data_IF_027648314376
#
_entry.id   IF_027648314376
#
_cell.length_a   1.000
_cell.length_b   1.000
_cell.length_c   1.000
_cell.angle_alpha   90.00
_cell.angle_beta   90.00
_cell.angle_gamma   90.00
#
_symmetry.space_group_name_H-M   'P 1'
#
loop_
_entity.id
_entity.type
_entity.pdbx_description
1 polymer ?
#
# COMPACT_ATOMS: atom_id res chain seq x y z
N UNK A 1 -25.01 66.91 35.12
CA UNK A 1 -25.36 65.63 35.93
C UNK A 1 -24.06 65.21 36.13
N UNK A 2 -23.94 64.06 36.73
CA UNK A 2 -22.57 63.91 37.42
C UNK A 2 -22.15 62.51 36.24
N UNK A 3 -20.68 62.99 36.80
CA UNK A 3 -19.62 61.53 37.18
C UNK A 3 -20.06 60.39 37.54
N UNK A 4 -18.42 59.59 36.95
CA UNK A 4 -17.19 59.27 36.17
C UNK A 4 -16.94 58.34 35.20
N UNK A 5 -15.59 58.75 34.79
CA UNK A 5 -14.76 57.85 34.32
C UNK A 5 -14.22 56.26 35.16
N UNK A 6 -13.83 55.78 34.53
CA UNK A 6 -13.03 54.11 35.12
C UNK A 6 -12.39 53.69 33.90
N UNK A 7 -10.74 53.83 34.26
CA UNK A 7 -9.41 53.36 33.27
C UNK A 7 -9.35 52.29 34.24
N UNK A 8 -9.42 51.12 33.63
CA UNK A 8 -7.89 49.61 34.34
C UNK A 8 -7.34 49.20 33.47
N UNK A 9 -5.89 49.98 33.76
CA UNK A 9 -4.70 49.28 33.76
C UNK A 9 -4.44 47.78 34.15
N UNK A 10 -4.04 46.84 33.62
CA UNK A 10 -3.36 45.21 33.90
C UNK A 10 -2.12 45.37 33.76
N UNK A 11 -1.35 45.27 35.19
CA UNK A 11 -0.17 44.48 34.54
C UNK A 11 0.60 43.43 35.68
N UNK A 12 1.38 42.46 35.55
CA UNK A 12 0.91 41.11 35.77
C UNK A 12 1.97 40.58 37.05
N UNK A 13 1.57 39.37 37.27
CA UNK A 13 2.38 38.44 38.21
C UNK A 13 1.01 37.25 38.74
N UNK A 14 0.76 36.04 38.88
CA UNK A 14 2.20 35.34 38.70
C UNK A 14 1.87 33.59 38.79
N UNK A 15 2.56 32.72 38.30
CA UNK A 15 2.57 31.05 38.51
C UNK A 15 1.50 30.70 39.44
N UNK A 16 1.31 29.71 38.80
CA UNK A 16 0.77 28.27 39.78
C UNK A 16 0.31 27.56 39.17
N UNK A 17 0.88 26.19 38.99
CA UNK A 17 0.59 25.22 38.67
C UNK A 17 -0.87 24.46 38.59
N UNK A 18 -1.73 23.93 37.79
CA UNK A 18 -2.34 23.19 37.83
C UNK A 18 -2.45 21.75 37.38
N UNK A 19 -3.09 20.60 38.27
CA UNK A 19 -2.51 19.27 37.78
C UNK A 19 -2.89 18.57 36.99
N UNK A 20 -1.95 17.92 36.19
CA UNK A 20 -1.87 16.46 35.45
C UNK A 20 -2.73 15.43 36.15
N UNK A 21 -4.06 15.45 35.71
CA UNK A 21 -4.68 13.94 35.99
C UNK A 21 -4.20 12.97 35.28
N UNK A 22 -3.53 12.26 35.62
CA UNK A 22 -3.19 10.75 35.10
C UNK A 22 -4.28 9.65 36.04
N UNK A 23 -4.60 8.60 35.08
CA UNK A 23 -5.70 7.50 35.56
C UNK A 23 -4.39 6.60 35.74
N UNK A 24 -4.22 5.76 37.07
CA UNK A 24 -3.72 4.87 37.60
C UNK A 24 -4.26 3.68 37.86
N UNK A 25 -3.61 2.38 36.87
CA UNK A 25 -3.96 1.54 36.96
C UNK A 25 -3.18 0.84 37.82
N UNK A 26 -3.46 0.48 39.02
CA UNK A 26 -2.12 -0.55 39.87
C UNK A 26 -2.52 -1.97 39.56
N UNK A 27 -1.66 -2.51 39.35
CA UNK A 27 -1.11 -4.24 39.73
C UNK A 27 -0.51 -4.20 40.91
N UNK A 28 -1.43 -5.15 41.89
CA UNK A 28 -0.24 -5.40 43.31
C UNK A 28 0.60 -6.47 43.18
N UNK A 29 1.36 -6.29 43.59
CA UNK A 29 2.37 -7.73 43.73
C UNK A 29 1.98 -8.11 44.90
N UNK A 30 1.66 -9.39 45.46
CA UNK A 30 2.04 -9.48 46.77
C UNK A 30 3.26 -10.29 46.84
N UNK A 31 3.95 -9.86 47.58
CA UNK A 31 5.15 -9.80 48.53
C UNK A 31 5.07 -11.01 48.93
N UNK A 32 5.12 -12.66 49.34
CA UNK A 32 5.05 -13.69 50.74
C UNK A 32 6.70 -14.15 50.25
N UNK A 33 7.50 -13.25 51.17
CA UNK A 33 8.45 -14.22 51.70
C UNK A 33 8.69 -15.16 52.83
N UNK A 34 9.25 -16.54 52.05
CA UNK A 34 9.88 -17.92 52.75
C UNK A 34 10.00 -18.86 51.91
N UNK A 35 10.92 -19.89 52.42
CA UNK A 35 12.48 -20.25 52.82
C UNK A 35 12.99 -20.79 51.80
N UNK A 36 14.34 -20.76 51.70
CA UNK A 36 14.83 -21.74 50.83
C UNK A 36 15.02 -23.29 51.62
N UNK A 37 14.84 -24.41 50.32
CA UNK A 37 15.85 -25.18 50.15
C UNK A 37 16.43 -25.99 49.31
N UNK A 38 17.85 -25.54 48.92
CA UNK A 38 18.45 -25.41 47.71
C UNK A 38 18.36 -27.07 47.21
N UNK A 39 17.48 -27.83 46.52
CA UNK A 39 18.52 -28.99 45.33
C UNK A 39 17.83 -28.84 44.33
N UNK A 40 19.26 -28.32 42.95
CA UNK A 40 18.58 -28.04 41.69
C UNK A 40 18.96 -29.48 41.23
N UNK A 41 17.73 -29.27 39.84
CA UNK A 41 17.43 -30.21 39.36
C UNK A 41 18.69 -31.30 38.71
N UNK A 42 19.56 -30.71 38.69
CA UNK A 42 21.40 -31.37 38.30
C UNK A 42 21.53 -32.27 39.39
N UNK A 43 21.14 -32.49 40.42
CA UNK A 43 21.44 -33.72 41.26
C UNK A 43 20.86 -34.52 40.97
N UNK A 44 19.72 -34.73 40.58
CA UNK A 44 18.58 -35.77 40.16
C UNK A 44 19.08 -36.64 38.76
N UNK A 45 19.56 -35.97 37.96
CA UNK A 45 19.96 -36.09 36.67
C UNK A 45 21.59 -37.28 36.85
N UNK A 46 22.94 -36.99 37.61
CA UNK A 46 23.68 -37.20 37.67
C UNK A 46 23.70 -38.88 38.58
N UNK A 47 22.50 -39.39 39.28
CA UNK A 47 22.07 -40.34 40.02
C UNK A 47 22.14 -41.54 38.72
N UNK A 48 21.48 -41.38 37.54
CA UNK A 48 21.23 -41.77 36.86
C UNK A 48 22.23 -41.91 35.20
N UNK A 49 23.22 -41.73 35.34
CA UNK A 49 24.15 -41.99 34.52
C UNK A 49 25.52 -42.41 35.04
N UNK A 50 25.27 -43.23 35.90
CA UNK A 50 26.68 -44.13 36.86
C UNK A 50 26.39 -45.37 36.79
N UNK A 51 26.17 -46.10 36.20
CA UNK A 51 26.15 -47.37 35.97
C UNK A 51 26.97 -47.96 34.08
N UNK A 52 27.89 -48.21 34.55
CA UNK A 52 28.86 -48.73 33.75
C UNK A 52 28.30 -50.12 32.71
N UNK A 53 28.20 -49.99 30.83
CA UNK A 53 28.01 -51.02 30.24
C UNK A 53 29.35 -51.82 30.36
N UNK A 54 29.37 -53.24 30.68
CA UNK A 54 30.31 -53.88 30.52
C UNK A 54 29.52 -54.62 29.49
N UNK A 55 30.09 -54.65 28.19
CA UNK A 55 30.03 -55.67 27.34
C UNK A 55 31.14 -56.64 27.80
N UNK A 56 30.97 -57.58 27.74
CA UNK A 56 32.22 -58.95 27.73
C UNK A 56 31.64 -59.91 26.66
N UNK A 57 32.52 -59.64 25.39
CA UNK A 57 32.00 -60.88 24.59
C UNK A 57 33.41 -62.39 24.81
N UNK A 58 32.51 -63.30 24.59
CA UNK A 58 33.80 -64.42 24.30
C UNK A 58 34.67 -65.17 25.49
N UNK A 59 33.88 -66.29 25.75
CA UNK A 59 34.92 -67.58 25.89
C UNK A 59 34.27 -68.66 25.71
N UNK A 60 34.90 -69.74 24.89
CA UNK A 60 34.55 -71.51 24.67
C UNK A 60 34.38 -71.90 26.09
N UNK A 61 33.82 -73.20 25.55
CA UNK A 61 34.96 -73.95 26.24
C UNK A 61 34.36 -75.52 25.35
N UNK A 62 34.99 -76.58 24.67
CA UNK A 62 34.61 -77.89 23.73
C UNK A 62 34.89 -79.00 24.97
N UNK A 63 33.87 -79.69 25.33
CA UNK A 63 34.72 -81.25 25.14
C UNK A 63 35.16 -81.96 26.28
N UNK A 64 34.59 -83.00 26.74
CA UNK A 64 35.29 -84.64 26.97
C UNK A 64 35.68 -84.55 28.39
N UNK A 65 35.50 -85.78 28.71
CA UNK A 65 35.67 -86.57 29.63
C UNK A 65 35.46 -87.19 31.40
N UNK A 66 34.28 -87.69 31.48
CA UNK A 66 34.47 -88.69 32.46
C UNK A 66 35.60 -89.58 33.21
N UNK A 67 35.63 -90.16 34.87
CA UNK A 67 35.13 -91.12 34.81
C UNK A 67 34.78 -91.07 36.66
N UNK A 68 33.87 -91.87 36.87
CA UNK A 68 33.70 -93.10 37.58
C UNK A 68 33.97 -93.05 39.67
N UNK A 69 33.26 -93.70 39.63
CA UNK A 69 33.03 -93.96 41.55
C UNK A 69 32.58 -93.06 42.28
N UNK A 70 31.53 -93.29 43.00
CA UNK A 70 30.44 -94.59 43.72
C UNK A 70 29.01 -93.72 44.30
N UNK A 71 28.21 -94.84 44.76
CA UNK A 71 27.21 -94.87 45.66
C UNK A 71 26.18 -93.94 45.87
N UNK A 72 24.66 -94.27 45.39
CA UNK A 72 23.73 -94.19 46.30
C UNK A 72 22.59 -93.07 46.39
N UNK A 73 21.64 -93.72 45.62
CA UNK A 73 20.45 -93.64 45.88
C UNK A 73 19.57 -91.87 46.06
N UNK A 74 18.98 -91.43 45.07
CA UNK A 74 17.86 -90.83 45.03
C UNK A 74 16.93 -90.01 43.97
N UNK A 75 15.60 -90.50 43.66
CA UNK A 75 14.71 -89.99 43.34
C UNK A 75 15.12 -89.30 41.68
N UNK A 76 13.68 -89.81 41.27
CA UNK A 76 13.10 -89.99 39.49
C UNK A 76 12.78 -87.96 39.78
N UNK A 77 13.89 -86.90 38.94
CA UNK A 77 13.24 -86.22 38.38
C UNK A 77 13.21 -85.83 36.85
N UNK A 78 11.95 -85.54 36.17
CA UNK A 78 11.94 -85.29 34.80
C UNK A 78 12.64 -84.96 34.09
N UNK A 79 13.39 -85.27 32.93
CA UNK A 79 13.92 -84.60 31.81
C UNK A 79 13.28 -82.98 31.43
N UNK A 80 14.17 -82.15 31.77
CA UNK A 80 13.88 -81.00 31.10
C UNK A 80 13.95 -80.71 29.44
N UNK A 81 12.49 -80.57 28.97
CA UNK A 81 12.24 -81.01 27.48
C UNK A 81 12.84 -79.52 27.18
N UNK A 82 13.57 -79.70 26.13
CA UNK A 82 14.27 -78.27 25.53
C UNK A 82 12.78 -77.61 24.59
N UNK A 83 12.96 -76.28 25.56
CA UNK A 83 11.79 -75.26 24.94
C UNK A 83 12.51 -74.98 23.78
N UNK A 84 11.75 -75.08 22.71
CA UNK A 84 11.47 -74.40 21.32
C UNK A 84 11.99 -73.28 21.08
N UNK A 85 13.10 -73.21 20.53
CA UNK A 85 13.26 -71.60 20.48
C UNK A 85 12.35 -70.81 19.80
N UNK A 86 12.02 -69.45 20.52
CA UNK A 86 10.93 -68.50 19.72
C UNK A 86 11.54 -68.46 18.65
N UNK A 87 10.79 -68.68 17.27
CA UNK A 87 11.16 -67.86 16.31
C UNK A 87 10.97 -66.55 16.35
N UNK A 88 12.29 -65.64 15.54
CA UNK A 88 12.18 -64.37 15.62
C UNK A 88 11.49 -63.96 14.09
N UNK A 89 9.86 -63.18 15.09
CA UNK A 89 9.78 -62.18 14.36
C UNK A 89 10.37 -61.46 13.74
N UNK A 90 11.01 -62.28 12.39
CA UNK A 90 10.98 -61.30 11.05
C UNK A 90 10.12 -59.83 10.95
N UNK A 91 10.16 -58.80 11.24
CA UNK A 91 9.22 -58.00 10.76
C UNK A 91 9.62 -57.54 9.25
N UNK A 92 8.92 -57.64 9.04
CA UNK A 92 8.40 -57.04 6.97
C UNK A 92 9.77 -55.80 7.05
N UNK A 93 10.15 -55.87 5.82
CA UNK A 93 11.63 -54.55 5.47
C UNK A 93 11.06 -53.58 5.79
N UNK A 94 9.45 -53.53 5.00
CA UNK A 94 8.58 -52.19 5.61
C UNK A 94 8.54 -51.80 6.69
N UNK A 95 8.51 -52.99 7.68
CA UNK A 95 8.02 -52.18 9.01
C UNK A 95 8.94 -51.92 9.76
N UNK A 96 10.65 -52.08 9.54
CA UNK A 96 11.84 -51.83 9.95
C UNK A 96 12.11 -50.08 9.33
N UNK A 97 11.66 -49.98 8.33
CA UNK A 97 11.90 -48.43 7.59
C UNK A 97 10.86 -47.48 8.04
N UNK A 98 9.53 -48.20 8.36
CA UNK A 98 8.75 -47.28 9.19
C UNK A 98 9.33 -46.66 10.48
N UNK A 99 9.23 -47.92 11.11
CA UNK A 99 10.43 -47.79 12.44
C UNK A 99 11.24 -46.33 12.61
N UNK A 100 12.48 -46.64 11.61
CA UNK A 100 13.66 -45.93 11.36
C UNK A 100 12.73 -44.57 11.12
N UNK A 101 11.92 -44.44 9.94
CA UNK A 101 11.54 -42.87 9.65
C UNK A 101 10.85 -42.65 10.73
N UNK A 102 10.54 -43.22 11.68
CA UNK A 102 9.39 -42.28 12.46
C UNK A 102 10.33 -41.90 13.86
N UNK A 103 11.63 -42.63 14.01
CA UNK A 103 12.63 -42.13 14.54
C UNK A 103 13.29 -40.93 14.18
N UNK A 104 13.50 -40.63 12.80
CA UNK A 104 13.84 -39.99 12.46
C UNK A 104 13.18 -37.89 11.87
N UNK A 105 11.69 -38.55 12.16
CA UNK A 105 11.17 -37.41 12.27
C UNK A 105 10.93 -36.46 13.14
N UNK A 106 11.32 -36.40 14.53
CA UNK A 106 11.54 -35.59 15.02
C UNK A 106 12.64 -34.80 15.21
N UNK A 107 13.83 -35.49 14.40
CA UNK A 107 15.70 -34.95 14.31
C UNK A 107 15.46 -34.01 13.13
N UNK A 108 14.26 -34.35 12.20
CA UNK A 108 14.23 -33.20 10.96
C UNK A 108 13.17 -32.20 11.45
N UNK A 109 12.60 -32.63 12.38
CA UNK A 109 11.33 -31.41 12.88
C UNK A 109 12.46 -30.84 13.41
N UNK A 110 12.98 -30.58 14.58
CA UNK A 110 14.48 -29.84 15.48
C UNK A 110 15.05 -29.16 14.60
N UNK A 111 15.68 -29.76 13.38
CA UNK A 111 16.46 -29.16 12.33
C UNK A 111 16.05 -28.27 11.42
N UNK A 112 14.42 -28.04 11.45
CA UNK A 112 13.67 -27.36 10.52
C UNK A 112 13.38 -26.47 11.72
N UNK A 113 12.99 -26.09 12.42
CA UNK A 113 13.40 -25.67 13.81
C UNK A 113 14.45 -24.77 14.34
N UNK A 114 15.59 -25.22 13.92
CA UNK A 114 16.73 -25.16 14.22
C UNK A 114 17.39 -23.83 13.05
N UNK A 115 16.75 -24.28 11.84
CA UNK A 115 17.22 -23.59 10.81
C UNK A 115 16.20 -22.33 10.54
N UNK A 116 14.72 -22.58 11.02
CA UNK A 116 13.76 -21.50 11.18
C UNK A 116 14.25 -20.16 12.31
N UNK A 117 15.21 -20.64 13.28
CA UNK A 117 15.26 -19.82 14.29
C UNK A 117 16.54 -19.43 13.71
N UNK A 118 17.21 -19.66 13.29
CA UNK A 118 18.73 -18.87 12.42
C UNK A 118 18.40 -17.60 11.55
N UNK A 119 17.49 -18.41 10.47
CA UNK A 119 16.54 -17.53 9.76
C UNK A 119 16.01 -15.85 10.39
N UNK A 120 15.42 -16.32 11.87
CA UNK A 120 14.80 -15.46 12.30
C UNK A 120 15.88 -14.42 13.26
N UNK A 121 16.80 -15.08 13.81
CA UNK A 121 18.11 -14.38 14.40
C UNK A 121 18.71 -13.44 13.31
N UNK A 122 18.82 -14.06 12.23
CA UNK A 122 19.51 -13.44 11.43
C UNK A 122 18.44 -11.77 10.52
N UNK A 123 17.45 -12.09 10.67
CA UNK A 123 16.57 -11.27 9.99
C UNK A 123 16.43 -10.21 11.26
N UNK A 124 16.28 -10.74 12.77
CA UNK A 124 16.31 -9.49 13.77
C UNK A 124 17.18 -8.68 13.99
N UNK A 125 18.69 -9.48 13.65
CA UNK A 125 19.87 -8.95 13.62
C UNK A 125 20.18 -7.98 12.64
N UNK A 126 19.10 -7.43 11.38
CA UNK A 126 19.23 -6.76 9.90
C UNK A 126 19.86 -6.02 10.53
N UNK A 127 19.62 -5.02 11.51
CA UNK A 127 19.92 -3.48 11.79
C UNK A 127 21.53 -3.82 12.47
N UNK A 128 21.99 -4.77 12.07
CA UNK A 128 23.60 -4.86 12.72
C UNK A 128 24.16 -4.95 11.59
N UNK A 129 23.70 -5.52 10.03
CA UNK A 129 24.37 -5.80 8.76
C UNK A 129 23.92 -5.19 8.11
N UNK A 130 22.73 -4.27 7.64
CA UNK A 130 22.37 -3.05 7.08
C UNK A 130 21.91 -1.90 7.83
N UNK A 131 22.95 -0.81 8.35
CA UNK A 131 22.50 0.47 8.72
C UNK A 131 21.87 0.96 7.20
N UNK A 132 20.62 1.26 7.70
CA UNK A 132 19.31 2.24 6.66
C UNK A 132 19.32 3.55 7.63
N UNK A 133 19.96 4.00 8.26
CA UNK A 133 19.65 5.07 9.01
C UNK A 133 20.57 5.89 7.83
N UNK A 134 19.56 6.95 7.54
CA UNK A 134 19.92 8.09 6.62
C UNK A 134 20.76 8.96 7.60
N UNK A 135 22.00 8.70 7.00
CA UNK A 135 22.36 10.14 7.19
C UNK A 135 22.07 11.28 7.57
N UNK A 136 21.87 11.69 9.01
CA UNK A 136 21.56 13.39 9.34
C UNK A 136 22.80 13.84 9.32
N UNK A 137 23.23 14.51 7.94
CA UNK A 137 24.10 15.18 7.32
C UNK A 137 24.22 16.23 8.56
N UNK A 138 25.26 16.49 9.71
CA UNK A 138 25.02 16.99 10.55
C UNK A 138 26.46 18.38 9.75
N UNK A 139 25.80 19.83 9.68
CA UNK A 139 25.90 20.69 8.84
C UNK A 139 27.56 21.00 9.91
N UNK A 140 28.16 21.30 9.73
CA UNK A 140 29.38 21.23 10.25
C UNK A 140 29.08 23.01 10.93
N UNK A 141 29.68 23.23 12.33
CA UNK A 141 29.42 24.89 12.69
C UNK A 141 30.05 25.81 11.78
N UNK A 142 31.10 25.39 10.91
CA UNK A 142 31.68 26.56 10.15
C UNK A 142 30.83 26.35 8.48
N UNK A 143 29.80 25.95 8.31
CA UNK A 143 28.80 25.94 7.25
C UNK A 143 27.79 26.21 7.62
N UNK A 144 27.54 26.95 8.78
CA UNK A 144 26.56 27.45 9.01
C UNK A 144 25.51 28.88 8.19
N UNK A 145 27.29 29.68 8.17
CA UNK A 145 27.34 30.51 7.42
C UNK A 145 26.70 30.06 5.68
N UNK A 146 26.80 29.17 5.50
CA UNK A 146 26.27 28.64 4.13
C UNK A 146 25.25 27.92 3.94
N UNK A 147 24.27 28.08 5.30
CA UNK A 147 22.96 27.80 5.07
C UNK A 147 22.12 28.58 4.02
N UNK A 148 22.70 29.43 4.15
CA UNK A 148 21.81 30.07 2.43
C UNK A 148 22.16 30.11 1.25
N UNK A 149 23.12 29.22 0.76
CA UNK A 149 23.88 28.72 -0.11
C UNK A 149 23.52 26.93 -0.57
N UNK A 150 22.80 26.61 0.61
CA UNK A 150 22.02 25.53 0.41
C UNK A 150 21.06 25.15 -0.13
N UNK A 151 20.16 26.46 0.39
CA UNK A 151 19.06 26.54 -0.31
C UNK A 151 18.62 26.75 -2.09
N UNK A 152 17.78 26.11 -2.75
CA UNK A 152 17.96 26.70 -4.11
C UNK A 152 16.46 26.64 -4.17
N UNK A 153 15.93 28.24 -5.29
CA UNK A 153 15.01 28.48 -5.08
C UNK A 153 13.68 27.71 -5.55
N UNK A 154 13.82 26.46 -5.85
CA UNK A 154 12.99 25.57 -6.52
C UNK A 154 12.85 24.42 -5.68
N UNK A 155 13.88 24.11 -4.19
CA UNK A 155 14.10 23.14 -3.65
C UNK A 155 13.31 22.04 -3.40
N UNK A 156 11.48 22.52 -2.96
CA UNK A 156 10.92 21.62 -2.41
C UNK A 156 10.69 20.63 -3.08
N UNK A 157 10.61 20.03 -4.28
CA UNK A 157 10.99 18.83 -5.08
C UNK A 157 12.48 18.93 -5.56
N UNK A 158 13.22 18.80 -5.47
CA UNK A 158 14.78 18.90 -6.19
C UNK A 158 14.51 17.27 -6.13
N UNK A 159 15.37 17.08 -7.17
CA UNK A 159 15.93 15.39 -7.15
C UNK A 159 14.30 14.10 -7.42
N UNK A 160 13.57 14.94 -7.53
CA UNK A 160 12.02 14.45 -7.28
C UNK A 160 11.32 14.06 -9.09
N UNK A 161 11.82 12.90 -9.36
CA UNK A 161 11.64 12.54 -11.08
C UNK A 161 9.91 12.15 -11.14
N UNK A 162 9.11 12.75 -11.65
CA UNK A 162 7.58 12.63 -11.85
C UNK A 162 7.31 11.67 -12.60
N UNK A 163 6.35 10.09 -12.25
CA UNK A 163 6.04 9.23 -12.89
C UNK A 163 4.26 9.17 -12.62
N UNK A 164 3.50 8.77 -13.89
CA UNK A 164 2.30 8.58 -13.87
C UNK A 164 1.75 7.45 -12.83
N UNK A 165 1.84 7.84 -12.16
CA UNK A 165 0.65 7.26 -10.60
C UNK A 165 0.23 8.11 -9.87
N UNK A 166 -0.93 7.27 -9.79
CA UNK A 166 -2.47 7.90 -8.81
C UNK A 166 -2.14 7.71 -7.48
N UNK A 167 -1.76 8.72 -6.55
CA UNK A 167 -1.86 7.93 -5.31
C UNK A 167 -3.52 7.94 -4.61
N UNK A 168 -3.82 6.98 -4.76
CA UNK A 168 -5.72 6.74 -4.66
C UNK A 168 -5.99 6.72 -2.97
N UNK A 169 -6.66 7.10 -2.60
CA UNK A 169 -7.11 7.87 -1.64
C UNK A 169 -5.95 8.53 -0.73
N UNK A 170 -5.25 9.75 -0.81
CA UNK A 170 -3.79 10.57 -0.85
C UNK A 170 -4.26 10.95 0.62
N UNK A 171 -5.56 11.23 1.08
CA UNK A 171 -5.57 11.56 2.35
C UNK A 171 -5.64 11.12 3.67
N UNK A 172 -5.33 9.49 3.33
CA UNK A 172 -4.88 8.46 4.24
C UNK A 172 -3.14 8.44 4.28
N UNK A 173 -2.72 9.37 3.72
CA UNK A 173 -0.93 9.13 3.58
C UNK A 173 -1.05 10.05 4.93
N UNK A 174 0.39 9.78 5.57
CA UNK A 174 0.96 10.03 6.87
C UNK A 174 0.53 12.13 6.31
N UNK A 175 1.43 11.53 5.52
CA UNK A 175 1.04 13.60 5.11
C UNK A 175 0.88 13.61 3.69
N UNK A 176 -0.73 14.03 4.00
CA UNK A 176 -1.42 14.03 2.27
C UNK A 176 -0.67 14.94 1.45
N UNK A 177 -0.91 14.88 0.30
CA UNK A 177 0.04 15.74 -0.66
C UNK A 177 1.62 14.97 -0.71
N UNK A 178 2.13 15.67 0.09
CA UNK A 178 3.47 15.84 -0.01
C UNK A 178 3.99 14.35 -0.10
N UNK A 179 3.25 12.97 0.53
CA UNK A 179 4.10 11.64 0.51
C UNK A 179 4.02 11.18 -1.13
N UNK A 180 2.75 11.69 -1.46
CA UNK A 180 2.57 11.32 -3.11
C UNK A 180 3.82 12.18 -3.42
N UNK A 181 4.19 13.34 -3.70
CA UNK A 181 4.76 14.44 -4.24
C UNK A 181 6.24 13.95 -4.18
N UNK A 182 6.68 13.57 -2.92
CA UNK A 182 8.09 13.22 -2.24
C UNK A 182 8.43 11.27 -3.22
N UNK A 183 6.98 10.89 -3.60
CA UNK A 183 7.52 9.71 -4.28
C UNK A 183 7.58 10.15 -5.81
N UNK A 184 6.75 11.26 -6.61
CA UNK A 184 6.75 11.52 -8.00
C UNK A 184 5.44 11.28 -8.44
N UNK A 185 4.35 11.04 -7.48
CA UNK A 185 3.18 10.68 -8.42
C UNK A 185 2.32 11.86 -8.79
N UNK A 186 2.70 11.87 -9.82
CA UNK A 186 1.66 12.93 -11.01
C UNK A 186 0.46 13.24 -10.42
N UNK A 187 -0.12 12.59 -9.44
CA UNK A 187 -2.29 12.67 -9.13
C UNK A 187 -2.02 12.09 -7.76
N UNK A 188 -3.05 13.13 -7.13
CA UNK A 188 -3.51 12.69 -5.56
C UNK A 188 -4.99 12.70 -6.21
N UNK A 189 -5.95 12.31 -4.97
CA UNK A 189 -7.50 12.07 -4.79
C UNK A 189 -7.87 12.83 -3.20
N UNK A 190 -8.58 13.65 -2.91
CA UNK A 190 -9.65 13.87 -2.12
C UNK A 190 -11.14 13.58 -2.36
N UNK A 191 -11.33 12.73 -1.37
CA UNK A 191 -12.82 12.35 -0.91
C UNK A 191 -13.42 13.62 -0.19
N UNK A 192 -14.09 14.10 -0.85
CA UNK A 192 -14.78 15.42 -0.54
C UNK A 192 -16.01 15.53 -0.51
N UNK A 193 -17.06 15.85 1.02
CA UNK A 193 -18.07 15.96 1.44
C UNK A 193 -18.30 17.35 2.15
N UNK A 194 -19.71 18.04 1.21
CA UNK A 194 -19.96 19.15 1.44
C UNK A 194 -21.54 19.05 2.72
N UNK A 195 -21.51 19.81 3.86
CA UNK A 195 -22.78 19.85 4.28
C UNK A 195 -23.07 21.59 4.13
N UNK A 196 -24.72 21.57 4.03
CA UNK A 196 -25.61 22.94 4.22
C UNK A 196 -25.28 23.45 5.01
N UNK A 197 -24.94 23.03 6.54
CA UNK A 197 -24.84 24.34 7.82
C UNK A 197 -23.27 24.42 7.64
N UNK A 198 -21.94 24.32 7.06
CA UNK A 198 -20.75 25.12 7.04
C UNK A 198 -20.44 25.20 5.15
N UNK A 199 -19.63 26.09 5.47
CA UNK A 199 -19.23 26.59 3.54
C UNK A 199 -17.78 25.64 3.94
N UNK A 200 -17.25 25.08 4.71
CA UNK A 200 -16.06 23.96 4.33
C UNK A 200 -16.60 22.99 3.96
N UNK A 201 -16.05 22.27 3.53
CA UNK A 201 -15.23 20.89 2.84
C UNK A 201 -14.48 19.99 3.25
N UNK A 202 -15.25 18.91 4.07
CA UNK A 202 -14.25 17.99 4.77
C UNK A 202 -13.65 17.18 3.83
N UNK A 203 -12.37 16.27 4.31
CA UNK A 203 -12.08 15.29 3.19
C UNK A 203 -11.82 14.11 4.53
N UNK A 204 -12.40 12.43 3.41
CA UNK A 204 -11.98 11.31 4.55
C UNK A 204 -12.84 10.05 3.86
N UNK A 205 -12.48 9.38 4.09
CA UNK A 205 -13.25 7.69 3.26
C UNK A 205 -15.25 8.10 3.84
N UNK A 206 -15.19 8.46 4.76
CA UNK A 206 -16.55 8.18 5.20
C UNK A 206 -16.83 9.22 5.79
N UNK A 207 -17.96 9.42 6.40
CA UNK A 207 -18.55 10.32 7.58
C UNK A 207 -17.80 9.88 9.07
N UNK A 208 -17.85 9.29 9.55
CA UNK A 208 -16.71 8.45 10.50
C UNK A 208 -15.89 9.38 10.72
N UNK A 209 -14.92 9.19 9.56
CA UNK A 209 -13.49 9.58 9.58
C UNK A 209 -13.07 11.29 9.61
N UNK A 210 -14.12 12.04 8.93
CA UNK A 210 -14.30 13.63 8.98
C UNK A 210 -13.87 14.30 10.21
N UNK A 211 -13.09 15.20 10.49
CA UNK A 211 -12.46 15.97 11.32
C UNK A 211 -12.77 17.38 10.88
N UNK A 212 -13.11 18.43 11.71
CA UNK A 212 -13.36 19.95 11.44
C UNK A 212 -11.88 20.48 11.03
N UNK A 213 -10.49 19.85 11.38
CA UNK A 213 -8.85 20.41 10.87
C UNK A 213 -9.00 19.56 9.37
N UNK A 214 -9.57 18.79 8.87
CA UNK A 214 -9.53 18.01 7.92
C UNK A 214 -10.33 18.51 6.59
N UNK A 215 -10.16 20.09 6.66
CA UNK A 215 -10.51 20.57 5.39
C UNK A 215 -9.62 20.09 4.06
N UNK A 216 -10.86 20.45 2.70
CA UNK A 216 -10.10 20.27 1.17
C UNK A 216 -9.17 21.28 1.00
N UNK A 217 -9.00 22.66 1.59
CA UNK A 217 -8.20 23.89 1.38
C UNK A 217 -7.42 23.50 2.46
N UNK A 218 -7.36 22.85 3.63
CA UNK A 218 -5.90 22.30 4.64
C UNK A 218 -5.53 21.52 4.14
N UNK A 219 -6.23 20.63 3.21
CA UNK A 219 -5.13 19.03 3.06
C UNK A 219 -4.57 19.29 1.51
N UNK A 220 -5.41 20.51 0.70
CA UNK A 220 -5.07 20.55 -0.42
C UNK A 220 -4.54 21.52 -1.10
N UNK A 221 -5.71 22.73 -1.18
CA UNK A 221 -5.54 23.74 -1.78
C UNK A 221 -4.53 24.86 -1.52
N UNK A 222 -4.51 25.00 -0.24
CA UNK A 222 -3.79 25.89 0.48
C UNK A 222 -1.72 25.50 0.61
N UNK A 223 -1.71 23.89 0.55
CA UNK A 223 -0.25 23.87 0.43
C UNK A 223 -0.11 24.01 -0.80
N UNK A 224 -0.90 23.40 -2.12
CA UNK A 224 -0.59 23.58 -3.25
C UNK A 224 -0.33 25.51 -3.50
N UNK A 225 -0.84 25.91 -3.23
CA UNK A 225 -0.79 27.73 -3.26
C UNK A 225 0.59 27.93 -2.50
N UNK A 226 0.98 27.46 -1.52
CA UNK A 226 2.08 27.84 -0.56
C UNK A 226 3.70 27.04 -1.96
N UNK A 227 3.37 25.82 -2.17
CA UNK A 227 4.11 25.27 -2.83
C UNK A 227 4.72 26.10 -4.17
N UNK A 228 3.21 25.85 -4.89
CA UNK A 228 3.59 26.91 -6.26
C UNK A 228 4.25 28.03 -6.39
N UNK A 229 3.65 28.67 -5.54
CA UNK A 229 4.27 30.14 -5.05
C UNK A 229 5.65 30.27 -4.31
N UNK A 230 6.52 29.06 -3.55
CA UNK A 230 7.64 28.94 -3.88
C UNK A 230 8.17 28.29 -5.10
N UNK A 231 7.80 27.54 -5.72
CA UNK A 231 8.14 26.81 -6.99
C UNK A 231 8.62 28.18 -8.30
N UNK A 232 7.71 29.31 -8.29
CA UNK A 232 7.67 30.48 -9.20
C UNK A 232 7.82 31.16 -8.39
N UNK A 233 9.49 31.64 -8.01
CA UNK A 233 9.94 33.05 -6.95
C UNK A 233 10.32 33.82 -8.39
N UNK A 234 10.10 35.43 -7.99
CA UNK A 234 10.29 36.24 -8.76
C UNK A 234 11.62 36.81 -8.41
N UNK A 235 12.55 36.47 -9.94
CA UNK A 235 14.20 36.66 -9.64
C UNK A 235 14.49 37.07 -10.85
N UNK A 236 15.44 38.34 -10.53
CA UNK A 236 16.22 38.74 -11.65
C UNK A 236 17.00 37.71 -12.33
N UNK A 237 17.32 36.51 -12.65
CA UNK A 237 17.98 35.60 -13.16
C UNK A 237 16.96 34.43 -14.42
N UNK A 238 15.63 34.77 -14.28
CA UNK A 238 14.75 34.17 -14.94
C UNK A 238 12.99 34.39 -14.91
N UNK A 239 12.66 33.95 -15.96
CA UNK A 239 10.62 33.91 -15.54
C UNK A 239 10.75 32.40 -15.33
N UNK A 240 10.71 32.37 -14.10
CA UNK A 240 9.50 30.62 -13.26
C UNK A 240 8.20 30.56 -13.60
N UNK A 241 7.69 31.60 -14.05
CA UNK A 241 6.36 31.56 -14.23
C UNK A 241 5.54 30.18 -15.17
N UNK A 242 4.52 30.00 -14.22
CA UNK A 242 3.76 28.64 -14.67
C UNK A 242 4.88 27.28 -14.06
N UNK A 243 5.49 27.11 -13.67
CA UNK A 243 6.57 26.47 -13.35
C UNK A 243 5.06 25.54 -12.55
N UNK A 244 5.08 23.99 -12.62
CA UNK A 244 4.02 22.99 -11.49
C UNK A 244 5.11 22.50 -10.65
N UNK A 245 4.95 21.22 -9.55
CA UNK A 245 4.81 20.86 -8.12
C UNK A 245 6.50 20.29 -8.80
N UNK A 246 6.91 19.93 -9.53
CA UNK A 246 7.74 18.96 -9.65
C UNK A 246 9.34 19.77 -10.23
N UNK A 247 10.65 19.99 -9.42
CA UNK A 247 12.00 20.72 -10.03
C UNK A 247 12.08 20.25 -11.25
N UNK A 248 12.25 18.79 -11.02
CA UNK A 248 12.87 17.78 -12.59
C UNK A 248 12.23 18.13 -13.71
N UNK A 249 10.61 18.61 -14.05
CA UNK A 249 9.67 18.50 -15.10
C UNK A 249 9.01 19.50 -14.89
N UNK A 250 9.37 21.10 -14.95
CA UNK A 250 8.53 22.10 -14.22
C UNK A 250 7.12 22.33 -15.16
N UNK A 251 7.13 21.57 -16.21
CA UNK A 251 5.80 21.36 -16.84
C UNK A 251 4.45 20.76 -16.67
N UNK A 252 5.43 19.37 -16.01
CA UNK A 252 4.61 17.85 -15.19
C UNK A 252 3.34 18.91 -14.74
N UNK A 253 1.94 18.78 -15.18
CA UNK A 253 0.66 18.92 -14.41
C UNK A 253 0.66 18.08 -13.18
N UNK A 254 0.00 18.23 -11.70
CA UNK A 254 -0.37 17.74 -10.84
C UNK A 254 -2.02 17.43 -11.46
N UNK A 255 -2.50 16.38 -11.00
CA UNK A 255 -3.89 16.64 -11.11
C UNK A 255 -4.48 15.93 -9.64
N UNK A 256 -5.09 16.86 -9.36
CA UNK A 256 -6.18 16.99 -7.91
C UNK A 256 -7.39 16.38 -8.53
N UNK A 257 -7.34 15.15 -8.12
CA UNK A 257 -8.70 14.07 -8.77
C UNK A 257 -9.53 14.40 -7.10
N UNK A 258 -11.06 15.32 -7.26
CA UNK A 258 -11.69 15.18 -6.21
C UNK A 258 -13.32 14.57 -6.66
N UNK A 259 -13.53 13.74 -5.54
CA UNK A 259 -14.29 12.45 -5.59
C UNK A 259 -15.33 13.24 -5.03
N UNK A 260 -16.56 13.34 -5.20
CA UNK A 260 -17.95 14.03 -4.77
C UNK A 260 -18.38 13.02 -3.79
N UNK A 261 -18.80 13.13 -2.69
CA UNK A 261 -19.23 12.20 -1.83
C UNK A 261 -20.61 12.68 -1.12
N UNK A 262 -21.27 13.66 -1.65
CA UNK A 262 -23.12 14.35 -1.23
C UNK A 262 -23.23 14.65 -2.39
N UNK A 263 -24.29 15.19 -2.45
CA UNK A 263 -24.91 15.63 -3.40
C UNK A 263 -23.62 16.94 -4.40
N UNK A 264 -24.48 16.32 -6.12
CA UNK A 264 -23.27 16.93 -6.55
C UNK A 264 -23.58 18.46 -6.97
N UNK A 265 -24.59 18.75 -7.36
CA UNK A 265 -25.11 20.51 -7.55
C UNK A 265 -24.66 21.23 -6.47
N UNK A 266 -24.81 21.34 -5.60
CA UNK A 266 -24.12 22.35 -4.22
C UNK A 266 -23.02 21.83 -4.03
N UNK A 267 -22.56 20.64 -4.14
CA UNK A 267 -21.00 20.58 -3.82
C UNK A 267 -20.27 21.18 -4.98
N UNK A 268 -20.24 20.87 -5.92
CA UNK A 268 -19.68 21.47 -7.15
C UNK A 268 -19.85 23.24 -7.20
N UNK A 269 -20.48 23.82 -6.61
CA UNK A 269 -20.27 25.67 -6.54
C UNK A 269 -19.28 25.69 -5.30
N UNK A 270 -19.41 25.20 -4.03
CA UNK A 270 -18.40 25.28 -3.30
C UNK A 270 -17.14 24.66 -3.60
N UNK A 271 -16.58 23.60 -4.29
CA UNK A 271 -15.38 23.39 -4.75
C UNK A 271 -14.62 24.46 -5.61
N UNK A 272 -15.35 24.92 -6.63
CA UNK A 272 -14.95 26.06 -7.51
C UNK A 272 -14.65 27.34 -6.82
N UNK A 273 -15.83 27.10 -5.66
CA UNK A 273 -15.09 28.64 -4.79
C UNK A 273 -14.01 28.30 -3.60
N UNK A 274 -13.57 27.40 -3.11
CA UNK A 274 -12.68 27.00 -2.41
C UNK A 274 -11.65 27.11 -3.75
N UNK A 275 -11.38 26.91 -4.74
CA UNK A 275 -10.17 26.26 -5.67
C UNK A 275 -9.91 28.18 -6.11
N UNK A 276 -10.44 28.85 -6.29
CA UNK A 276 -10.29 30.58 -5.96
C UNK A 276 -8.94 30.81 -5.91
N UNK A 277 -8.14 30.60 -4.92
CA UNK A 277 -7.12 30.97 -4.56
C UNK A 277 -5.83 30.67 -5.44
N UNK A 278 -6.41 29.33 -6.40
CA UNK A 278 -5.36 28.76 -7.36
C UNK A 278 -5.40 29.35 -9.08
N UNK A 279 -6.80 29.55 -8.72
CA UNK A 279 -7.55 30.43 -10.25
C UNK A 279 -7.19 31.74 -10.48
N UNK A 280 -7.10 32.60 -9.13
CA UNK A 280 -6.49 33.75 -9.36
C UNK A 280 -4.68 34.02 -9.56
N UNK A 281 -4.14 32.66 -8.99
CA UNK A 281 -2.67 32.99 -9.35
C UNK A 281 -2.16 32.14 -11.03
N UNK A 282 -3.41 31.89 -11.15
CA UNK A 282 -3.32 31.28 -12.62
C UNK A 282 -2.82 29.78 -13.14
N UNK A 283 -2.82 29.32 -12.09
CA UNK A 283 -2.35 27.69 -11.25
C UNK A 283 -3.36 26.41 -12.30
N UNK A 284 -4.32 26.76 -12.50
CA UNK A 284 -5.39 25.68 -12.50
C UNK A 284 -5.57 25.61 -14.08
N UNK A 285 -5.43 23.98 -14.59
CA UNK A 285 -5.22 23.87 -16.14
C UNK A 285 -6.89 24.24 -16.64
N UNK A 286 -6.81 25.01 -17.63
CA UNK A 286 -8.43 25.27 -18.13
C UNK A 286 -9.04 25.28 -19.44
N UNK A 287 -9.99 24.59 -20.20
CA UNK A 287 -10.83 25.21 -21.22
C UNK A 287 -11.37 26.70 -21.17
N UNK A 288 -10.84 27.42 -22.44
CA UNK A 288 -10.45 28.50 -22.71
C UNK A 288 -11.87 29.23 -23.74
N UNK A 289 -12.62 27.94 -24.45
CA UNK A 289 -13.78 28.21 -25.01
C UNK A 289 -13.14 27.64 -26.64
N UNK A 290 -12.03 27.44 -26.57
CA UNK A 290 -11.31 26.68 -27.61
C UNK A 290 -10.56 25.59 -27.55
N UNK A 291 -9.65 25.51 -26.64
CA UNK A 291 -8.50 24.70 -26.32
C UNK A 291 -8.43 24.50 -24.74
N UNK A 292 -7.94 23.51 -24.67
CA UNK A 292 -7.33 23.12 -23.15
C UNK A 292 -6.01 24.11 -22.53
N UNK A 293 -5.86 25.16 -21.62
CA UNK A 293 -4.33 25.15 -21.62
C UNK A 293 -3.83 24.95 -20.11
N UNK A 294 -3.30 23.87 -20.78
CA UNK A 294 -2.36 23.22 -19.36
C UNK A 294 -1.65 24.60 -18.12
N UNK A 295 -1.74 24.00 -17.24
CA UNK A 295 -1.13 24.96 -15.96
C UNK A 295 -0.30 23.60 -14.68
N UNK A 296 0.05 24.42 -14.21
CA UNK A 296 0.66 23.57 -12.74
C UNK A 296 -0.09 22.75 -12.50
N UNK A 297 -1.64 22.81 -11.66
CA UNK A 297 -2.52 21.92 -11.60
C UNK A 297 -3.93 21.39 -12.28
N UNK A 298 -4.19 20.12 -12.63
CA UNK A 298 -5.58 19.89 -13.25
C UNK A 298 -6.64 19.27 -12.48
N UNK A 299 -7.56 19.72 -12.62
CA UNK A 299 -8.91 19.26 -11.60
C UNK A 299 -9.69 18.55 -12.26
N UNK A 300 -10.00 17.40 -11.79
CA UNK A 300 -11.30 16.41 -12.37
C UNK A 300 -12.03 15.81 -10.97
N UNK A 301 -13.32 16.18 -10.75
CA UNK A 301 -14.35 15.54 -10.64
C UNK A 301 -14.54 14.14 -11.02
N UNK A 302 -14.88 12.97 -9.90
CA UNK A 302 -15.40 11.87 -9.89
C UNK A 302 -16.22 11.55 -8.70
N UNK A 303 -16.50 10.58 -8.34
CA UNK A 303 -18.06 10.63 -7.87
C UNK A 303 -19.29 11.33 -8.37
N UNK A 304 -20.42 12.19 -7.72
CA UNK A 304 -21.34 12.63 -7.93
C UNK A 304 -21.23 14.24 -8.47
N UNK A 305 -20.22 14.09 -8.97
CA UNK A 305 -19.82 15.34 -10.24
C UNK A 305 -20.54 15.50 -11.36
N UNK A 306 -21.63 16.66 -11.00
CA UNK A 306 -22.73 16.70 -12.50
C UNK A 306 -21.89 17.32 -13.91
N UNK A 307 -22.19 16.27 -14.46
CA UNK A 307 -21.21 16.10 -15.67
C UNK A 307 -21.86 17.51 -16.75
N UNK A 308 -23.43 17.95 -16.04
CA UNK A 308 -24.42 19.27 -16.41
C UNK A 308 -24.04 20.13 -16.00
N UNK A 309 -23.64 20.35 -15.18
CA UNK A 309 -22.73 21.65 -14.38
C UNK A 309 -20.79 21.55 -15.59
N UNK A 310 -20.20 20.87 -15.59
CA UNK A 310 -19.00 20.43 -15.93
C UNK A 310 -19.37 21.25 -17.65
N UNK A 311 -20.16 20.74 -17.95
CA UNK A 311 -20.21 21.54 -20.29
C UNK A 311 -21.31 22.98 -19.95
N UNK A 312 -21.70 23.42 -19.13
CA UNK A 312 -22.53 24.54 -18.85
C UNK A 312 -21.94 25.67 -19.42
N UNK A 313 -20.85 26.09 -19.06
CA UNK A 313 -20.00 26.85 -19.27
C UNK A 313 -19.11 26.82 -20.53
N UNK A 314 -19.49 27.71 -21.46
CA UNK A 314 -18.76 26.99 -22.96
C UNK A 314 -17.41 28.13 -23.20
N UNK A 315 -17.60 29.23 -22.16
CA UNK A 315 -16.14 30.30 -22.63
C UNK A 315 -15.02 30.02 -21.33
N UNK A 316 -15.54 29.11 -19.90
CA UNK A 316 -14.38 28.89 -19.64
C UNK A 316 -14.45 28.14 -18.27
N UNK A 317 -13.86 27.25 -17.97
CA UNK A 317 -13.81 25.39 -17.17
C UNK A 317 -12.53 25.85 -16.44
N UNK A 318 -11.98 25.24 -15.28
CA UNK A 318 -11.18 24.59 -14.72
C UNK A 318 -11.45 23.71 -13.95
N UNK A 319 -12.21 22.60 -13.91
CA UNK A 319 -12.76 21.21 -13.42
C UNK A 319 -12.79 20.67 -15.20
N UNK A 320 -12.31 19.16 -15.33
CA UNK A 320 -12.70 18.31 -16.25
C UNK A 320 -13.15 17.49 -15.40
N UNK A 321 -14.21 16.46 -16.25
CA UNK A 321 -14.71 15.39 -15.75
C UNK A 321 -13.81 13.98 -15.72
N UNK A 322 -13.91 13.06 -14.61
CA UNK A 322 -13.39 11.55 -14.79
C UNK A 322 -14.72 10.76 -15.73
N UNK A 323 -14.47 10.63 -17.31
CA UNK A 323 -15.24 10.13 -17.76
C UNK A 323 -15.26 8.30 -17.83
N UNK A 324 -16.61 7.85 -17.60
CA UNK A 324 -16.76 6.15 -17.53
C UNK A 324 -16.18 5.38 -18.37
N UNK A 325 -14.65 4.78 -18.15
CA UNK A 325 -13.76 3.74 -18.88
C UNK A 325 -14.80 2.90 -19.52
N UNK A 326 -15.44 2.20 -18.45
CA UNK A 326 -16.48 1.15 -19.47
C UNK A 326 -16.73 1.09 -20.76
N UNK A 327 -17.36 2.88 -21.21
CA UNK A 327 -18.06 3.07 -22.52
C UNK A 327 -17.34 2.63 -23.83
N UNK A 328 -15.81 2.95 -23.03
CA UNK A 328 -15.10 3.47 -24.80
C UNK A 328 -14.04 2.20 -24.91
N UNK A 329 -14.78 1.15 -25.12
CA UNK A 329 -14.45 -0.18 -25.72
C UNK A 329 -14.13 0.20 -27.30
N UNK A 330 -12.82 0.34 -27.83
CA UNK A 330 -12.77 0.07 -29.41
C UNK A 330 -12.06 -1.17 -29.77
N UNK A 331 -12.12 -1.57 -30.85
CA UNK A 331 -11.69 -3.05 -31.49
C UNK A 331 -10.85 -2.76 -32.33
N UNK A 332 -9.32 -3.57 -32.43
CA UNK A 332 -8.07 -3.14 -33.47
C UNK A 332 -8.58 -2.99 -34.52
N UNK A 333 -7.83 -1.90 -35.05
CA UNK A 333 -8.00 -1.16 -36.51
C UNK A 333 -7.42 -2.38 -37.53
N UNK A 334 -8.65 -2.71 -37.84
CA UNK A 334 -8.66 -4.27 -39.14
C UNK A 334 -9.95 -4.78 -39.23
N UNK A 335 -10.69 -4.80 -38.15
CA UNK A 335 -11.80 -5.54 -38.05
C UNK A 335 -12.95 -4.37 -38.71
N UNK A 336 -13.62 -5.08 -39.75
CA UNK A 336 -14.39 -4.26 -40.32
C UNK A 336 -15.54 -3.63 -39.45
N UNK A 337 -16.13 -2.96 -39.08
CA UNK A 337 -17.44 -2.98 -38.46
C UNK A 337 -18.31 -3.47 -37.89
N UNK A 338 -18.22 -3.90 -36.44
CA UNK A 338 -18.30 -4.29 -35.82
C UNK A 338 -19.43 -3.13 -34.79
N UNK A 339 -20.68 -2.68 -35.26
CA UNK A 339 -21.56 -2.01 -34.20
C UNK A 339 -21.01 -2.58 -32.60
N UNK A 340 -20.53 -0.98 -32.22
CA UNK A 340 -19.61 -1.00 -31.09
C UNK A 340 -20.96 -2.09 -30.11
N UNK A 341 -20.30 -2.87 -29.61
CA UNK A 341 -20.94 -3.92 -28.97
C UNK A 341 -21.62 -3.33 -27.75
N UNK A 342 -22.60 -3.48 -28.12
CA UNK A 342 -23.85 -3.14 -27.18
C UNK A 342 -23.55 -4.13 -25.76
N UNK A 343 -22.99 -3.83 -24.85
CA UNK A 343 -22.52 -4.57 -23.69
C UNK A 343 -24.16 -5.17 -22.87
N UNK A 344 -24.38 -5.97 -22.95
CA UNK A 344 -26.03 -6.18 -22.74
C UNK A 344 -26.23 -5.17 -21.02
N UNK A 345 -27.34 -4.21 -21.26
CA UNK A 345 -27.73 -3.62 -20.02
C UNK A 345 -28.72 -4.82 -19.70
N UNK A 346 -27.68 -5.81 -18.77
CA UNK A 346 -28.47 -6.33 -17.65
C UNK A 346 -29.43 -5.48 -17.28
N UNK A 347 -30.95 -5.73 -17.02
CA UNK A 347 -31.70 -4.82 -16.42
C UNK A 347 -31.94 -4.30 -14.82
N UNK A 348 -31.01 -5.02 -14.18
CA UNK A 348 -31.03 -4.38 -12.83
C UNK A 348 -30.17 -3.68 -12.39
N UNK A 349 -30.50 -2.38 -12.43
CA UNK A 349 -30.16 -1.08 -11.48
C UNK A 349 -29.05 -1.85 -10.73
N UNK A 350 -27.81 -2.11 -11.24
CA UNK A 350 -26.89 -2.16 -10.33
C UNK A 350 -26.28 -0.43 -9.86
N UNK A 351 -25.89 -0.50 -8.71
CA UNK A 351 -25.10 1.06 -7.85
C UNK A 351 -24.38 0.81 -8.83
N UNK A 352 -24.56 2.28 -9.51
CA UNK A 352 -24.03 3.02 -9.95
C UNK A 352 -22.44 3.03 -10.24
N UNK A 353 -20.92 3.16 -10.79
CA UNK A 353 -19.85 3.09 -10.55
C UNK A 353 -19.68 5.01 -9.87
N UNK A 354 -18.90 5.18 -9.76
CA UNK A 354 -18.28 6.46 -9.25
C UNK A 354 -18.08 7.19 -10.17
N UNK A 355 -18.59 8.50 -10.53
CA UNK A 355 -18.39 8.76 -11.70
C UNK A 355 -19.44 8.83 -13.12
N UNK A 356 -20.71 8.43 -12.48
CA UNK A 356 -21.50 8.35 -13.58
C UNK A 356 -22.91 9.26 -13.12
N UNK A 357 -22.98 10.25 -12.39
CA UNK A 357 -24.05 11.48 -12.07
C UNK A 357 -23.90 12.43 -13.16
N UNK A 358 -25.51 12.32 -14.17
CA UNK A 358 -25.63 13.21 -15.40
C UNK A 358 -25.16 12.32 -16.18
N UNK A 359 -24.62 11.13 -16.30
CA UNK A 359 -23.80 10.59 -17.37
C UNK A 359 -24.88 9.33 -17.93
N UNK A 360 -25.84 9.02 -17.45
CA UNK A 360 -26.96 7.63 -17.76
C UNK A 360 -28.09 7.65 -18.59
N UNK A 361 -27.79 8.64 -19.67
CA UNK A 361 -28.05 8.90 -21.06
C UNK A 361 -26.95 8.78 -22.29
N UNK A 362 -25.71 9.15 -21.78
CA UNK A 362 -24.52 9.58 -22.56
C UNK A 362 -23.82 8.41 -23.39
N UNK A 363 -23.58 8.53 -24.73
CA UNK A 363 -22.74 7.53 -24.81
C UNK A 363 -20.93 8.10 -24.83
N UNK A 364 -19.94 6.93 -25.05
CA UNK A 364 -18.29 7.17 -25.03
C UNK A 364 -18.27 8.98 -26.06
N UNK A 365 -19.60 8.99 -27.01
CA UNK A 365 -19.15 9.93 -27.95
C UNK A 365 -19.10 11.58 -27.34
N UNK A 366 -19.90 11.44 -25.87
CA UNK A 366 -19.69 12.80 -24.83
C UNK A 366 -18.64 13.34 -24.48
N UNK A 367 -17.72 12.22 -24.08
CA UNK A 367 -16.49 12.51 -23.67
C UNK A 367 -15.80 13.24 -24.54
N UNK A 368 -14.49 13.87 -24.27
CA UNK A 368 -13.58 14.42 -25.24
C UNK A 368 -12.62 15.32 -24.08
N UNK A 369 -11.20 15.44 -25.01
CA UNK A 369 -10.08 16.52 -24.04
C UNK A 369 -11.11 17.77 -23.74
N UNK A 370 -12.09 18.08 -24.35
CA UNK A 370 -12.48 19.64 -23.97
C UNK A 370 -13.57 19.69 -22.45
N UNK A 371 -13.95 18.54 -22.29
CA UNK A 371 -14.76 18.33 -20.88
C UNK A 371 -14.30 17.43 -19.66
N UNK A 372 -13.52 16.23 -20.50
CA UNK A 372 -12.53 15.07 -19.49
C UNK A 372 -11.17 14.77 -19.55
N UNK A 373 -10.41 14.85 -18.55
CA UNK A 373 -9.42 14.48 -18.31
C UNK A 373 -8.82 13.14 -18.38
N UNK A 374 -9.65 12.72 -17.06
CA UNK A 374 -9.45 10.86 -17.21
C UNK A 374 -10.24 10.00 -18.19
N UNK A 375 -10.50 8.98 -17.71
CA UNK A 375 -11.54 8.16 -18.03
C UNK A 375 -10.93 6.70 -17.25
N UNK A 376 -11.61 6.42 -16.42
CA UNK A 376 -11.67 5.64 -15.18
C UNK A 376 -12.51 4.49 -15.06
N UNK A 377 -12.04 3.56 -14.79
CA UNK A 377 -13.30 2.23 -14.29
C UNK A 377 -12.10 1.03 -13.15
N UNK A 378 -13.23 0.63 -12.37
CA UNK A 378 -12.87 -0.54 -11.63
C UNK A 378 -12.60 -1.69 -12.89
N UNK A 379 -10.93 -1.97 -11.97
CA UNK A 379 -10.47 -3.17 -13.04
C UNK A 379 -11.28 -4.43 -12.48
N UNK A 380 -11.58 -4.64 -11.17
CA UNK A 380 -12.28 -5.70 -10.66
C UNK A 380 -13.53 -6.38 -11.23
N UNK A 381 -14.60 -4.71 -11.54
CA UNK A 381 -15.88 -4.78 -11.91
C UNK A 381 -15.80 -5.31 -13.70
N UNK A 382 -15.30 -4.51 -14.25
CA UNK A 382 -14.92 -4.35 -15.47
C UNK A 382 -14.07 -5.40 -16.44
N UNK A 383 -13.01 -5.75 -15.63
CA UNK A 383 -11.88 -6.89 -16.25
C UNK A 383 -12.35 -8.24 -15.50
N UNK A 384 -12.66 -8.30 -14.44
CA UNK A 384 -12.43 -9.18 -13.05
C UNK A 384 -10.74 -9.50 -12.63
N UNK A 385 -10.48 -10.54 -11.65
CA UNK A 385 -9.59 -11.08 -11.45
C UNK A 385 -8.97 -11.92 -12.46
N UNK A 386 -7.62 -12.14 -12.47
CA UNK A 386 -6.85 -13.27 -13.57
C UNK A 386 -6.36 -14.49 -12.48
N UNK A 387 -7.28 -15.34 -12.12
CA UNK A 387 -7.57 -16.42 -10.88
C UNK A 387 -6.83 -17.43 -11.75
N UNK A 388 -6.48 -17.34 -12.71
CA UNK A 388 -5.12 -18.92 -12.84
C UNK A 388 -3.97 -17.87 -13.26
N UNK A 389 -3.65 -16.74 -12.33
CA UNK A 389 -2.18 -16.34 -12.06
C UNK A 389 -2.17 -15.34 -13.62
N UNK A 390 -2.87 -15.66 -15.07
CA UNK A 390 -2.72 -14.32 -16.02
C UNK A 390 -4.07 -14.07 -16.28
N UNK A 391 -4.31 -12.99 -17.01
CA UNK A 391 -5.28 -12.60 -17.83
C UNK A 391 -5.67 -13.43 -18.97
N UNK A 392 -6.33 -13.43 -19.22
CA UNK A 392 -7.27 -14.06 -20.30
C UNK A 392 -6.65 -13.55 -21.88
N UNK A 393 -6.78 -13.75 -22.96
CA UNK A 393 -7.12 -13.16 -24.15
C UNK A 393 -7.86 -12.27 -24.34
N UNK A 394 -9.31 -12.42 -24.27
CA UNK A 394 -10.45 -11.67 -23.65
C UNK A 394 -10.27 -10.42 -22.79
N UNK A 395 -9.49 -10.70 -21.74
CA UNK A 395 -9.27 -9.88 -20.41
C UNK A 395 -8.31 -8.63 -21.42
N UNK A 396 -7.41 -9.42 -21.89
CA UNK A 396 -5.94 -8.35 -22.50
C UNK A 396 -6.60 -7.37 -23.32
N UNK A 397 -7.93 -8.46 -24.48
CA UNK A 397 -8.20 -7.25 -25.06
C UNK A 397 -9.45 -6.54 -25.09
N UNK A 398 -10.14 -6.46 -23.75
CA UNK A 398 -10.56 -5.66 -23.22
C UNK A 398 -9.93 -4.65 -22.96
N UNK A 399 -9.18 -4.74 -22.23
CA UNK A 399 -8.21 -3.75 -21.63
C UNK A 399 -7.46 -3.03 -22.76
N UNK A 400 -6.78 -3.40 -23.75
CA UNK A 400 -6.27 -3.10 -25.00
C UNK A 400 -7.78 -1.63 -25.68
N UNK A 401 -8.36 -2.29 -25.74
CA UNK A 401 -10.16 -1.57 -26.46
C UNK A 401 -10.25 -0.62 -25.99
N UNK A 402 -10.07 -0.60 -24.47
CA UNK A 402 -10.73 0.51 -23.14
C UNK A 402 -9.52 2.04 -23.32
N UNK A 403 -8.32 1.26 -23.22
CA UNK A 403 -7.55 1.94 -23.13
C UNK A 403 -7.22 2.92 -24.29
N UNK A 404 -7.15 2.17 -25.62
CA UNK A 404 -7.39 2.96 -27.24
C UNK A 404 -9.04 3.60 -27.44
N UNK A 405 -9.86 3.26 -26.96
CA UNK A 405 -10.81 4.23 -26.93
C UNK A 405 -10.87 5.43 -26.00
N UNK A 406 -9.97 5.10 -24.99
CA UNK A 406 -10.06 6.31 -24.08
C UNK A 406 -8.32 7.47 -25.03
N UNK A 407 -7.61 7.06 -25.41
CA UNK A 407 -6.75 7.73 -26.00
C UNK A 407 -7.01 8.07 -27.36
N UNK A 408 -7.78 7.74 -28.10
CA UNK A 408 -8.57 8.33 -29.28
C UNK A 408 -9.50 8.96 -29.15
N UNK A 409 -9.84 9.58 -27.81
CA UNK A 409 -10.78 10.67 -27.30
C UNK A 409 -9.91 11.74 -27.05
N UNK A 410 -8.67 11.49 -26.88
CA UNK A 410 -7.48 12.69 -25.81
C UNK A 410 -7.48 12.47 -24.34
N UNK A 411 -8.33 11.77 -23.82
CA UNK A 411 -8.52 11.43 -22.05
C UNK A 411 -7.04 10.37 -21.68
N UNK A 412 -7.29 10.34 -20.50
CA UNK A 412 -6.22 9.26 -19.88
C UNK A 412 -6.35 8.33 -19.32
N UNK A 413 -6.40 7.00 -19.59
CA UNK A 413 -6.64 5.65 -18.96
C UNK A 413 -6.30 5.08 -17.35
N UNK A 414 -7.07 5.33 -16.49
CA UNK A 414 -7.39 4.77 -15.35
C UNK A 414 -7.84 3.35 -14.88
N UNK A 415 -7.30 2.24 -14.11
CA UNK A 415 -8.11 1.28 -13.83
C UNK A 415 -7.70 1.55 -12.34
N UNK A 416 -8.79 1.61 -11.26
CA UNK A 416 -8.98 1.56 -9.62
C UNK A 416 -9.15 0.37 -9.32
N UNK A 417 -9.32 0.13 -8.10
CA UNK A 417 -9.94 -1.53 -7.76
C UNK A 417 -8.53 -2.28 -8.45
N UNK A 418 -7.31 -2.19 -8.23
CA UNK A 418 -6.55 -3.43 -8.53
C UNK A 418 -5.95 -4.07 -6.95
N UNK A 419 -5.67 -5.17 -7.75
CA UNK A 419 -5.37 -6.00 -6.26
C UNK A 419 -4.32 -5.50 -5.26
N UNK A 420 -4.31 -5.50 -4.27
CA UNK A 420 -3.87 -4.91 -3.20
C UNK A 420 -2.52 -5.92 -2.86
N UNK A 421 -3.00 -7.28 -2.37
CA UNK A 421 -2.76 -8.56 -2.16
C UNK A 421 -3.18 -9.66 -2.66
N UNK A 422 -2.06 -11.14 -3.11
CA UNK A 422 -1.07 -11.11 -2.39
C UNK A 422 0.12 -10.09 -3.26
N UNK A 423 0.91 -9.38 -2.64
CA UNK A 423 1.69 -8.57 -3.63
C UNK A 423 2.42 -9.22 -4.85
N UNK A 424 2.46 -10.30 -5.09
CA UNK A 424 3.32 -10.82 -6.66
C UNK A 424 1.40 -10.50 -7.38
N UNK A 425 0.31 -11.02 -7.00
CA UNK A 425 -0.29 -10.45 -8.04
C UNK A 425 -0.59 -8.77 -8.67
N UNK A 426 -0.39 -7.98 -7.62
CA UNK A 426 -0.77 -6.75 -7.26
C UNK A 426 0.37 -6.14 -8.83
N UNK A 427 1.55 -6.43 -8.07
CA UNK A 427 3.08 -6.36 -9.08
C UNK A 427 2.64 -6.43 -10.24
N UNK A 428 1.97 -7.96 -11.06
CA UNK A 428 1.70 -8.76 -11.93
C UNK A 428 0.64 -7.91 -12.64
N UNK A 429 -0.35 -7.34 -11.97
CA UNK A 429 -1.13 -6.34 -12.67
C UNK A 429 -0.62 -5.28 -13.18
N UNK A 430 -0.15 -4.54 -11.90
CA UNK A 430 0.46 -3.01 -12.19
C UNK A 430 1.39 -3.10 -13.08
N UNK A 431 2.88 -4.10 -13.64
CA UNK A 431 3.50 -4.47 -15.18
C UNK A 431 2.44 -4.51 -15.85
N UNK A 432 1.67 -5.32 -16.22
CA UNK A 432 0.89 -5.67 -16.84
C UNK A 432 0.02 -4.40 -17.79
N UNK A 433 -0.43 -3.44 -17.04
CA UNK A 433 -1.56 -2.28 -16.78
C UNK A 433 -0.36 -1.44 -17.88
N UNK A 434 1.04 -0.93 -17.04
CA UNK A 434 1.97 0.19 -17.81
C UNK A 434 2.37 -1.02 -19.14
N UNK A 435 2.46 -2.00 -18.95
CA UNK A 435 2.87 -2.62 -20.49
C UNK A 435 1.69 -2.43 -21.64
N UNK A 436 0.73 -2.69 -21.11
CA UNK A 436 -0.90 -2.66 -22.49
C UNK A 436 -0.84 -1.31 -22.52
N UNK A 437 -0.14 -0.10 -22.07
CA UNK A 437 -0.58 1.43 -22.28
C UNK A 437 -1.24 2.16 -21.36
N UNK A 438 -1.86 1.80 -20.03
CA UNK A 438 -2.10 2.65 -19.38
C UNK A 438 -1.83 3.83 -18.89
N UNK A 439 -2.24 5.24 -19.23
CA UNK A 439 -1.70 6.38 -18.77
C UNK A 439 -1.69 6.60 -17.35
N UNK A 440 -2.47 5.98 -16.82
CA UNK A 440 -2.05 6.91 -14.81
C UNK A 440 -2.57 5.23 -14.40
N UNK A 441 -1.41 4.82 -13.58
CA UNK A 441 -1.15 3.60 -12.65
C UNK A 441 -2.32 4.07 -11.10
N UNK A 442 -3.38 3.54 -10.60
CA UNK A 442 -4.10 3.68 -9.61
C UNK A 442 -3.09 2.63 -8.51
N UNK A 443 -2.62 3.54 -7.74
CA UNK A 443 -1.18 2.98 -6.59
C UNK A 443 -2.20 3.66 -5.18
N UNK A 444 -2.05 2.17 -4.02
CA UNK A 444 -2.17 2.10 -2.73
C UNK A 444 -1.01 2.69 -2.24
N UNK A 445 0.15 1.90 -2.93
CA UNK A 445 1.31 1.91 -1.64
C UNK A 445 2.10 2.24 -2.48
N UNK A 446 2.65 3.92 -2.43
CA UNK A 446 3.64 4.67 -2.67
C UNK A 446 5.24 4.13 -3.10
N UNK A 447 5.43 3.69 -1.85
CA UNK A 447 6.86 2.98 -2.19
C UNK A 447 7.24 1.53 -2.87
N UNK A 448 6.10 0.96 -3.05
CA UNK A 448 6.04 -0.04 -4.09
C UNK A 448 6.56 0.43 -5.51
N UNK A 449 5.68 1.77 -5.70
CA UNK A 449 5.49 2.00 -7.09
C UNK A 449 7.08 2.57 -7.88
N UNK A 450 7.79 3.26 -6.57
CA UNK A 450 8.49 3.98 -7.12
C UNK A 450 9.65 2.71 -7.16
N UNK A 451 9.87 1.61 -6.41
CA UNK A 451 10.63 0.88 -6.32
C UNK A 451 11.02 0.31 -8.11
N UNK A 452 10.30 0.57 -8.69
CA UNK A 452 10.55 -0.35 -9.89
C UNK A 452 10.35 0.88 -11.06
N UNK A 453 11.16 0.68 -11.95
CA UNK A 453 11.83 1.03 -13.07
C UNK A 453 10.61 1.13 -14.53
N UNK A 454 9.78 2.05 -14.31
CA UNK A 454 8.43 2.03 -15.36
C UNK A 454 8.61 2.33 -16.79
N UNK A 455 9.78 2.78 -16.54
CA UNK A 455 10.23 3.82 -17.77
C UNK A 455 11.42 2.80 -19.14
N UNK A 456 11.60 1.62 -18.36
CA UNK A 456 11.78 0.73 -19.07
C UNK A 456 11.20 -0.31 -19.48
N UNK A 457 9.52 -0.36 -19.56
CA UNK A 457 8.39 -1.27 -20.13
C UNK A 457 8.14 -0.74 -21.55
N UNK A 458 8.86 -1.12 -22.11
CA UNK A 458 9.18 0.33 -23.37
C UNK A 458 7.33 0.65 -24.01
N UNK A 459 7.40 2.51 -24.05
CA UNK A 459 5.71 2.79 -25.14
C UNK A 459 6.15 2.32 -26.60
N UNK A 460 7.04 1.76 -26.66
CA UNK A 460 7.88 1.53 -28.45
C UNK A 460 7.02 0.05 -28.72
N UNK A 461 6.06 -0.26 -29.66
CA UNK A 461 5.81 -0.68 -30.08
C UNK A 461 4.71 -0.35 -31.29
N UNK A 462 3.99 1.20 -31.32
CA UNK A 462 2.96 1.78 -31.85
C UNK A 462 3.91 3.08 -32.64
N UNK A 463 4.72 3.68 -32.35
CA UNK A 463 5.39 4.56 -33.56
C UNK A 463 5.84 3.12 -34.68
N UNK A 464 5.65 3.03 -35.87
CA UNK A 464 5.72 2.47 -37.00
C UNK A 464 4.97 2.73 -38.28
#
# INVERSE_FOLDING_TARGET
MAVPLLEREWSPASTQTTDTIEPKWQVRFNDGKRRNSRHSLLSRIWYWQSRPSMRDDHYTHDYYAAPLDDDDDSEDLPKPTLARQPRGVNYSPMLRWLRRSLLRLPLYILMLFGILHLILVVYGRKPLLWDNRKDDVEIPDWATDLQALTHYATDPTRDVQPIPCHSHNDYWRRIPLFDALRYGCTSVEADVWGYDENDDLFVGHSTASLTPTRTFKGLYVDPLVKLLDKMNPSTSFGDTKGHGVFDEDPHQTLVLLVDFKTEGHTLFQRVQEQLEPLRKRNYLTYWNGDKVISRAITVVGTGETPFDLIIANQTYRDIFFDAPLELMYEPPSGGGQVHAAVMPHDGKEKKRGQGQEGTAHLTADAFNASNSYYASVSMTSAIGIPWSGRFSAHQLERIRGQIRGAQQRGLKARYWETPAWPTSLRNYVWELLVREGTDMLNVDHLKAAVSKDWGRVGHGLFDA
#
